data_IF_956596401070
#
_entry.id   IF_956596401070
#
_cell.length_a   1.000
_cell.length_b   1.000
_cell.length_c   1.000
_cell.angle_alpha   90.00
_cell.angle_beta   90.00
_cell.angle_gamma   90.00
#
_symmetry.space_group_name_H-M   'P 1'
#
loop_
_entity.id
_entity.type
_entity.pdbx_description
1 polymer ?
#
# COMPACT_ATOMS: atom_id res chain seq x y z
N UNK A 1 -25.87 -4.19 15.88
CA UNK A 1 -25.78 -5.36 14.69
C UNK A 1 -24.05 -4.62 14.54
N UNK A 2 -23.12 -4.89 14.46
CA UNK A 2 -21.54 -4.69 13.87
C UNK A 2 -21.83 -5.01 12.38
N UNK A 3 -22.02 -4.54 11.51
CA UNK A 3 -21.98 -4.88 9.84
C UNK A 3 -20.98 -5.23 9.98
N UNK A 4 -20.24 -6.04 9.73
CA UNK A 4 -19.30 -6.78 8.81
C UNK A 4 -19.37 -6.46 7.70
N UNK A 5 -18.44 -5.32 7.47
CA UNK A 5 -18.47 -4.31 6.04
C UNK A 5 -17.36 -4.50 5.13
N UNK A 6 -17.78 -6.15 4.81
CA UNK A 6 -17.02 -7.15 3.82
C UNK A 6 -16.95 -6.26 2.33
N UNK A 7 -17.63 -5.20 2.11
CA UNK A 7 -17.73 -4.46 1.36
C UNK A 7 -16.76 -3.01 1.40
N UNK A 8 -16.04 -3.05 2.48
CA UNK A 8 -15.57 -1.41 2.74
C UNK A 8 -13.95 -1.54 1.57
N UNK A 9 -14.37 -0.05 0.45
CA UNK A 9 -13.70 -0.01 -0.35
C UNK A 9 -12.41 0.99 -0.03
N UNK A 10 -11.29 1.06 -1.09
CA UNK A 10 -10.33 2.17 -0.32
C UNK A 10 -10.73 3.03 -1.09
N UNK A 11 -10.97 4.39 -0.60
CA UNK A 11 -11.28 5.74 -0.98
C UNK A 11 -10.42 5.69 -2.20
N UNK A 12 -9.16 5.55 -1.79
CA UNK A 12 -7.73 6.11 -3.16
C UNK A 12 -8.27 5.93 -4.56
N UNK A 13 -8.63 4.55 -4.73
CA UNK A 13 -8.36 3.88 -5.88
C UNK A 13 -10.31 3.03 -5.98
N UNK A 14 -10.95 3.25 -5.02
CA UNK A 14 -12.47 2.61 -4.87
C UNK A 14 -12.57 1.51 -5.10
N UNK A 15 -11.17 0.59 -5.16
CA UNK A 15 -11.58 -1.26 -5.31
C UNK A 15 -12.04 -1.33 -3.58
N UNK A 16 -12.52 -2.98 -3.28
CA UNK A 16 -12.38 -3.34 -2.36
C UNK A 16 -11.12 -3.77 -1.74
N UNK A 17 -10.98 -3.35 -0.20
CA UNK A 17 -9.95 -3.62 0.43
C UNK A 17 -10.13 -5.26 0.46
N UNK A 18 -9.78 -6.33 -0.26
CA UNK A 18 -9.81 -7.09 0.26
C UNK A 18 -8.53 -8.48 0.92
N UNK A 19 -7.34 -7.68 0.71
CA UNK A 19 -6.29 -8.51 1.79
C UNK A 19 -6.01 -7.43 2.62
N UNK A 20 -6.99 -6.97 3.52
CA UNK A 20 -6.38 -6.04 4.65
C UNK A 20 -4.86 -5.73 5.75
N UNK A 21 -3.86 -5.39 5.25
CA UNK A 21 -3.23 -4.67 5.57
C UNK A 21 -2.68 -3.44 6.10
N UNK A 22 -2.92 -2.85 7.67
CA UNK A 22 -2.31 -1.32 8.22
C UNK A 22 -1.36 -1.02 7.21
N UNK A 23 -1.44 0.22 7.10
CA UNK A 23 0.04 1.04 7.02
C UNK A 23 0.89 0.91 7.91
N UNK A 24 0.85 0.64 9.44
CA UNK A 24 1.84 0.34 9.84
C UNK A 24 2.42 -0.91 9.80
N UNK A 25 1.95 -1.83 9.45
CA UNK A 25 2.48 -3.49 9.42
C UNK A 25 3.05 -3.47 7.76
N UNK A 26 2.47 -2.71 7.01
CA UNK A 26 3.47 -2.31 5.91
C UNK A 26 4.52 -1.68 5.69
N UNK A 27 4.48 -0.75 6.51
CA UNK A 27 5.67 0.06 7.06
C UNK A 27 6.74 -0.95 7.44
N UNK A 28 6.55 -1.72 8.75
CA UNK A 28 7.13 -2.11 9.31
C UNK A 28 8.03 -3.16 8.50
N UNK A 29 6.99 -3.77 7.25
CA UNK A 29 7.70 -4.45 6.42
C UNK A 29 8.63 -3.56 5.65
N UNK A 30 8.22 -2.52 5.40
CA UNK A 30 9.60 -1.53 4.54
C UNK A 30 10.93 -1.41 5.34
N UNK A 31 10.63 -1.37 6.40
CA UNK A 31 11.36 -1.06 7.59
C UNK A 31 12.46 -2.06 7.16
N UNK A 32 11.85 -3.54 7.88
CA UNK A 32 12.86 -4.87 7.66
C UNK A 32 13.27 -5.11 6.01
N UNK A 33 12.82 -4.55 5.33
CA UNK A 33 13.68 -4.21 3.74
C UNK A 33 14.18 -3.78 3.51
N UNK A 34 14.39 -2.44 4.03
CA UNK A 34 15.57 -1.01 4.16
C UNK A 34 16.80 -1.89 5.56
N UNK A 35 16.12 -2.73 6.11
CA UNK A 35 17.47 -3.39 6.99
C UNK A 35 18.78 -3.71 6.59
N UNK A 36 19.72 -3.34 7.16
CA UNK A 36 20.86 -3.49 6.48
C UNK A 36 21.17 -2.97 4.71
N UNK A 37 20.32 -1.74 4.77
CA UNK A 37 20.78 -0.56 3.93
C UNK A 37 21.12 0.68 4.49
N UNK A 38 21.69 1.39 3.72
CA UNK A 38 21.90 2.64 4.50
C UNK A 38 20.61 3.18 5.08
N UNK A 39 21.14 4.00 6.53
CA UNK A 39 20.22 4.46 7.22
C UNK A 39 19.53 5.68 6.56
N UNK A 40 20.27 6.56 5.57
CA UNK A 40 19.92 7.54 5.08
C UNK A 40 17.97 7.04 4.38
N UNK A 41 18.29 5.95 3.61
CA UNK A 41 16.57 5.48 2.70
C UNK A 41 15.50 5.58 3.81
N UNK A 42 15.80 4.71 5.07
CA UNK A 42 14.69 4.52 5.85
C UNK A 42 14.23 6.27 6.38
N UNK A 43 14.87 7.01 6.72
CA UNK A 43 14.41 8.73 7.50
C UNK A 43 13.66 9.55 6.17
N UNK A 44 14.31 8.85 4.79
CA UNK A 44 13.13 10.08 3.75
C UNK A 44 11.95 9.13 3.58
N UNK A 45 12.30 8.06 3.95
CA UNK A 45 10.55 7.23 3.51
C UNK A 45 9.72 7.31 4.73
N UNK A 46 10.27 7.23 5.96
CA UNK A 46 9.49 7.49 7.23
C UNK A 46 8.48 8.46 6.84
N UNK A 47 9.50 10.10 6.98
CA UNK A 47 8.80 10.96 6.63
C UNK A 47 7.41 11.24 5.56
N UNK A 48 7.86 10.41 4.62
CA UNK A 48 6.29 10.58 3.74
C UNK A 48 5.63 9.64 3.96
N UNK A 49 5.93 8.30 5.24
CA UNK A 49 4.43 7.37 5.48
C UNK A 49 3.54 8.41 6.65
N UNK A 50 4.32 9.20 7.02
CA UNK A 50 3.15 9.93 8.35
C UNK A 50 1.57 10.41 7.87
N UNK A 51 1.56 10.06 6.70
CA UNK A 51 0.01 10.71 6.19
C UNK A 51 -1.01 9.69 5.82
N UNK A 52 -0.48 8.49 6.48
CA UNK A 52 -1.41 7.39 6.51
C UNK A 52 -2.49 6.76 7.72
N UNK A 53 -2.06 7.85 8.69
CA UNK A 53 -3.11 7.70 9.83
C UNK A 53 -4.70 7.72 9.79
N UNK A 54 -4.72 6.00 10.13
CA UNK A 54 -5.66 5.53 10.38
C UNK A 54 -7.07 6.01 11.25
N UNK A 55 -7.72 6.13 10.59
CA UNK A 55 -9.22 7.44 11.51
C UNK A 55 -9.66 5.74 12.22
N UNK A 56 -10.22 6.09 13.05
CA UNK A 56 -11.36 4.91 13.44
C UNK A 56 -12.37 4.93 12.73
N UNK A 57 -12.33 4.23 11.34
CA UNK A 57 -13.56 4.15 10.41
C UNK A 57 -13.85 2.84 10.20
N UNK A 58 -15.24 2.53 9.93
CA UNK A 58 -15.57 1.57 9.83
C UNK A 58 -15.29 0.77 8.50
N UNK A 59 -13.95 0.47 8.44
CA UNK A 59 -13.08 -0.18 7.21
C UNK A 59 -12.57 -2.03 8.29
N UNK A 60 -12.75 -2.68 6.95
CA UNK A 60 -12.01 -4.08 7.46
C UNK A 60 -10.90 -4.14 8.15
N UNK A 61 -10.44 -5.52 9.48
CA UNK A 61 -9.17 -5.84 10.18
C UNK A 61 -8.47 -6.00 9.75
N UNK A 62 -7.18 -5.49 9.83
CA UNK A 62 -5.61 -5.87 9.51
C UNK A 62 -5.71 -7.16 9.58
N UNK A 63 -5.36 -8.35 9.02
CA UNK A 63 -4.91 -9.68 9.07
C UNK A 63 -3.97 -9.65 10.19
N UNK A 64 -3.06 -8.88 10.33
CA UNK A 64 -1.75 -9.12 10.70
C UNK A 64 -2.16 -8.78 12.76
N UNK A 65 -2.76 -7.01 12.57
CA UNK A 65 -2.42 -6.54 13.76
C UNK A 65 -3.68 -6.44 14.43
N UNK A 66 -5.04 -6.49 13.69
CA UNK A 66 -6.06 -6.43 13.97
C UNK A 66 -7.07 -5.02 13.97
N UNK A 67 -6.16 -3.88 13.76
CA UNK A 67 -6.79 -2.40 13.73
C UNK A 67 -7.47 -2.04 12.38
N UNK A 68 -8.06 -1.09 12.34
CA UNK A 68 -8.97 -0.68 10.93
C UNK A 68 -7.90 -0.58 9.51
N UNK A 69 -8.35 -0.52 8.73
CA UNK A 69 -7.75 -0.19 7.69
C UNK A 69 -8.66 0.39 6.63
N UNK A 70 -8.12 1.88 6.04
CA UNK A 70 -9.27 2.18 5.41
C UNK A 70 -8.84 2.39 3.88
N UNK A 71 -7.05 2.10 3.90
CA UNK A 71 -6.72 2.42 1.91
C UNK A 71 -6.19 0.96 2.74
N UNK A 72 -6.19 0.52 1.01
CA UNK A 72 -6.05 -0.99 0.63
C UNK A 72 -4.56 -1.05 0.37
N UNK A 73 -3.43 -2.03 0.70
CA UNK A 73 -2.07 -2.24 0.42
C UNK A 73 -1.50 -1.75 -0.69
N UNK A 74 -2.79 -2.06 -2.04
CA UNK A 74 -1.73 -1.51 -2.86
C UNK A 74 -1.81 -0.04 -2.90
N UNK A 75 -2.10 0.56 -2.61
CA UNK A 75 -2.34 2.28 -2.83
C UNK A 75 -1.48 2.69 -1.85
N UNK A 76 -0.91 1.98 -0.57
CA UNK A 76 -0.17 2.61 0.07
C UNK A 76 1.47 1.77 -0.25
N UNK A 77 1.19 1.42 -1.09
CA UNK A 77 2.43 0.33 -1.93
C UNK A 77 2.89 1.38 -2.88
N UNK A 78 1.75 1.83 -4.23
CA UNK A 78 2.05 2.24 -4.78
C UNK A 78 2.70 4.07 -4.29
N UNK A 79 2.13 4.32 -3.47
CA UNK A 79 2.91 5.56 -2.73
C UNK A 79 4.33 5.39 -2.55
N UNK A 80 4.90 4.43 -1.92
CA UNK A 80 6.08 4.12 -1.40
C UNK A 80 6.98 4.08 -2.97
N UNK A 81 6.46 3.27 -3.66
CA UNK A 81 6.94 3.15 -5.16
C UNK A 81 7.10 5.08 -5.83
N UNK A 82 6.28 5.95 -5.76
CA UNK A 82 6.65 7.13 -6.56
C UNK A 82 7.31 7.60 -5.26
N UNK A 83 8.00 7.42 -3.89
CA UNK A 83 8.54 7.76 -3.08
C UNK A 83 10.13 7.45 -3.82
N UNK A 84 9.87 6.24 -3.91
CA UNK A 84 11.43 5.37 -3.70
C UNK A 84 12.00 5.97 -5.81
N UNK A 85 11.14 5.81 -6.34
CA UNK A 85 11.03 6.69 -7.35
C UNK A 85 11.72 8.04 -7.99
N UNK A 86 11.20 9.08 -6.98
CA UNK A 86 11.79 10.30 -6.91
C UNK A 86 12.82 10.30 -5.97
N UNK A 87 13.36 9.82 -4.89
CA UNK A 87 14.55 10.08 -3.76
C UNK A 87 15.21 9.10 -4.22
N UNK A 88 14.89 7.71 -4.79
CA UNK A 88 15.98 6.55 -3.95
C UNK A 88 15.48 5.73 -5.67
N UNK A 89 16.00 6.25 -7.05
CA UNK A 89 15.55 5.18 -7.89
C UNK A 89 16.38 3.97 -7.80
N UNK A 90 17.66 4.34 -7.22
CA UNK A 90 18.73 2.94 -7.20
C UNK A 90 18.34 1.57 -6.87
N UNK A 91 16.82 1.92 -6.03
CA UNK A 91 16.21 0.96 -4.98
C UNK A 91 15.55 0.41 -5.46
N UNK A 92 14.68 1.01 -6.71
CA UNK A 92 13.48 0.84 -7.18
C UNK A 92 13.47 -0.86 -8.09
N UNK A 93 14.37 -1.73 -8.88
CA UNK A 93 14.22 -2.64 -9.21
C UNK A 93 14.32 -3.91 -7.56
N UNK A 94 15.13 -3.85 -7.05
CA UNK A 94 14.79 -4.23 -5.34
C UNK A 94 13.05 -4.50 -5.19
N UNK A 95 13.37 -3.31 -5.00
CA UNK A 95 11.63 -2.67 -4.33
C UNK A 95 10.75 -3.44 -4.84
N UNK A 96 10.36 -3.74 -6.55
CA UNK A 96 9.03 -4.28 -7.13
C UNK A 96 9.51 -5.55 -7.06
N UNK A 97 10.92 -5.92 -6.45
CA UNK A 97 11.14 -7.94 -6.62
C UNK A 97 10.73 -8.20 -5.39
N UNK A 98 10.90 -7.24 -3.87
CA UNK A 98 10.27 -7.47 -2.30
C UNK A 98 9.24 -7.66 -2.82
N UNK A 99 8.40 -6.44 -3.25
CA UNK A 99 7.04 -6.40 -2.91
C UNK A 99 6.15 -6.80 -3.79
N UNK A 100 6.65 -7.51 -5.21
CA UNK A 100 5.57 -8.01 -5.98
C UNK A 100 4.98 -6.90 -6.96
N UNK A 101 5.83 -5.56 -7.03
CA UNK A 101 5.26 -5.00 -7.96
C UNK A 101 5.09 -5.30 -9.67
N UNK A 102 4.94 -5.84 -9.94
CA UNK A 102 4.92 -6.15 -11.44
C UNK A 102 4.20 -5.13 -12.52
N UNK A 103 4.71 -4.67 -12.81
CA UNK A 103 4.76 -3.88 -13.81
C UNK A 103 3.38 -3.78 -14.87
N UNK A 104 2.88 -4.90 -15.08
CA UNK A 104 1.87 -5.25 -15.67
C UNK A 104 0.48 -4.77 -14.78
N UNK A 105 0.77 -4.69 -14.03
CA UNK A 105 -0.99 -3.44 -13.22
C UNK A 105 -1.37 -2.61 -13.89
N UNK A 106 -0.75 -2.12 -14.54
CA UNK A 106 -0.95 -0.58 -15.36
C UNK A 106 -1.81 -0.95 -16.61
N UNK A 107 -1.70 -2.16 -17.63
CA UNK A 107 -2.70 -1.97 -18.93
C UNK A 107 -4.05 -3.01 -18.76
N UNK A 108 -4.44 -2.98 -17.77
CA UNK A 108 -5.70 -4.30 -17.46
C UNK A 108 -6.92 -2.89 -17.19
N UNK A 109 -6.77 -2.01 -16.96
CA UNK A 109 -7.92 -0.97 -16.56
C UNK A 109 -8.42 0.37 -17.93
N UNK A 110 -7.58 0.16 -19.13
CA UNK A 110 -8.31 0.98 -20.27
C UNK A 110 -8.89 -0.20 -21.62
N UNK A 111 -9.56 -0.95 -21.47
CA UNK A 111 -9.61 -1.49 -22.81
C UNK A 111 -10.99 -2.40 -22.33
N UNK A 112 -12.07 -1.77 -22.09
CA UNK A 112 -13.90 -2.71 -21.69
C UNK A 112 -14.63 -1.86 -22.42
N UNK A 113 -14.56 -1.42 -23.62
CA UNK A 113 -15.76 -0.55 -24.79
C UNK A 113 -15.99 -1.82 -24.98
N UNK A 114 -16.49 -2.34 -25.38
CA UNK A 114 -17.37 -3.29 -26.43
C UNK A 114 -18.84 -4.08 -26.16
N UNK A 115 -19.73 -2.72 -26.84
CA UNK A 115 -20.78 -3.31 -27.01
C UNK A 115 -21.71 -4.86 -27.36
N UNK A 116 -22.55 -4.56 -26.78
CA UNK A 116 -23.57 -5.83 -26.96
C UNK A 116 -25.10 -5.14 -26.84
#
# INVERSE_FOLDING_TARGET
MQKNNWDATCPLCKDVIDNPICPECLESEIEQWLSGKDPIYLNKIRKSIAHFDNKEINGPKCIKCNKQVEICPYCFIKDINNIIKEKHPELLDEFHTFFGFRHDYQENKIGGDNNG
#
